data_IF_052282239321
#
_entry.id   IF_052282239321
#
_cell.length_a   1.000
_cell.length_b   1.000
_cell.length_c   1.000
_cell.angle_alpha   90.00
_cell.angle_beta   90.00
_cell.angle_gamma   90.00
#
_symmetry.space_group_name_H-M   'P 1'
#
loop_
_entity.id
_entity.type
_entity.pdbx_description
1 polymer ?
#
# COMPACT_ATOMS: atom_id res chain seq x y z
N UNK A 1 25.49 13.39 -11.67
CA UNK A 1 25.30 12.19 -12.06
C UNK A 1 23.99 11.29 -12.24
N UNK A 2 23.87 11.16 -13.50
CA UNK A 2 22.53 10.29 -14.08
C UNK A 2 22.09 9.17 -13.26
N UNK A 3 21.32 8.78 -12.25
CA UNK A 3 20.95 7.52 -11.73
C UNK A 3 19.85 6.83 -13.05
N UNK A 4 20.82 6.52 -13.56
CA UNK A 4 20.04 5.25 -14.75
C UNK A 4 18.88 4.15 -13.70
N UNK A 5 17.50 4.71 -13.94
CA UNK A 5 16.52 3.96 -13.64
C UNK A 5 16.94 2.57 -13.95
N UNK A 6 17.42 1.45 -13.38
CA UNK A 6 16.85 0.00 -14.60
C UNK A 6 15.26 -0.28 -13.96
N UNK A 7 14.74 -0.68 -15.04
CA UNK A 7 13.19 -1.02 -14.95
C UNK A 7 13.40 -2.94 -14.37
N UNK A 8 13.21 -2.89 -13.03
CA UNK A 8 13.75 -3.76 -12.69
C UNK A 8 11.89 -4.49 -13.28
N UNK A 9 12.27 -5.49 -14.18
CA UNK A 9 11.12 -6.29 -14.66
C UNK A 9 10.48 -7.58 -13.40
N UNK A 10 9.63 -7.31 -12.51
CA UNK A 10 9.24 -8.45 -11.35
C UNK A 10 8.36 -9.13 -12.41
N UNK A 11 8.58 -10.48 -12.43
CA UNK A 11 7.88 -11.89 -13.00
C UNK A 11 6.37 -11.88 -12.38
N UNK A 12 5.36 -11.99 -12.88
CA UNK A 12 4.08 -12.57 -12.32
C UNK A 12 4.12 -13.37 -11.09
N UNK A 13 4.55 -14.19 -11.06
CA UNK A 13 5.29 -15.67 -10.20
C UNK A 13 5.93 -14.64 -8.80
N UNK A 14 6.85 -13.83 -9.01
CA UNK A 14 7.54 -13.10 -7.73
C UNK A 14 6.25 -11.89 -7.38
N UNK A 15 5.18 -11.70 -7.81
CA UNK A 15 4.64 -10.50 -7.68
C UNK A 15 3.68 -11.48 -6.93
N UNK A 16 2.96 -12.63 -7.54
CA UNK A 16 1.86 -13.64 -6.97
C UNK A 16 2.03 -13.66 -5.66
N UNK A 17 3.49 -14.30 -5.37
CA UNK A 17 3.76 -14.33 -3.55
C UNK A 17 4.03 -13.03 -2.60
N UNK A 18 4.40 -11.98 -3.09
CA UNK A 18 4.31 -10.68 -2.41
C UNK A 18 2.95 -10.92 -1.41
N UNK A 19 3.51 -10.27 -0.15
CA UNK A 19 2.30 -10.12 1.18
C UNK A 19 1.91 -8.42 1.24
N UNK A 20 0.77 -8.32 1.98
CA UNK A 20 0.49 -7.27 1.76
C UNK A 20 1.30 -6.90 2.89
N UNK A 21 1.59 -5.14 2.88
CA UNK A 21 2.14 -4.44 4.12
C UNK A 21 1.78 -4.55 5.63
N UNK A 22 2.64 -4.89 6.16
CA UNK A 22 2.37 -5.52 7.74
C UNK A 22 1.99 -4.02 8.37
N UNK A 23 1.10 -4.40 9.52
CA UNK A 23 1.03 -2.98 10.45
C UNK A 23 2.35 -3.00 10.89
N UNK A 24 3.18 -1.69 10.38
CA UNK A 24 4.37 -1.69 11.08
C UNK A 24 4.90 -0.23 10.70
N UNK A 25 5.74 0.83 11.30
CA UNK A 25 6.09 1.93 11.07
C UNK A 25 6.36 2.44 9.87
N UNK A 26 5.60 3.30 9.46
CA UNK A 26 5.76 3.89 7.99
C UNK A 26 7.20 3.86 7.32
N UNK A 27 8.41 4.56 8.20
CA UNK A 27 9.69 4.82 8.41
C UNK A 27 10.63 3.23 7.64
N UNK A 28 9.68 2.03 7.95
CA UNK A 28 10.27 1.11 7.47
C UNK A 28 10.14 0.83 5.87
N UNK A 29 9.28 1.12 5.31
CA UNK A 29 8.54 1.26 4.23
C UNK A 29 9.14 2.37 2.66
N UNK A 30 9.89 1.71 1.99
CA UNK A 30 10.25 2.51 0.83
C UNK A 30 9.10 2.44 -0.33
N UNK A 31 8.17 3.08 -1.06
CA UNK A 31 7.66 3.19 -1.90
C UNK A 31 8.63 3.20 -3.60
N UNK A 32 8.78 2.07 -4.09
CA UNK A 32 9.03 1.76 -5.11
C UNK A 32 8.20 2.20 -6.84
N UNK A 33 7.40 2.04 -6.26
CA UNK A 33 6.22 2.80 -7.58
C UNK A 33 5.11 2.08 -8.32
N UNK A 34 5.19 2.14 -9.06
CA UNK A 34 3.55 1.07 -9.29
C UNK A 34 4.03 -0.15 -10.16
N UNK A 35 3.36 -1.52 -10.22
CA UNK A 35 2.83 -2.67 -10.70
C UNK A 35 1.93 -2.48 -11.83
N UNK A 36 1.63 -2.74 -12.98
CA UNK A 36 0.67 -2.84 -13.68
C UNK A 36 0.06 -4.09 -14.33
N UNK A 37 -0.88 -4.77 -13.57
CA UNK A 37 -1.13 -6.22 -13.91
C UNK A 37 -2.91 -5.94 -14.31
N UNK A 38 -3.75 -6.82 -14.31
CA UNK A 38 -5.22 -6.41 -14.19
C UNK A 38 -5.53 -5.37 -13.16
N UNK A 39 -4.86 -5.64 -11.66
CA UNK A 39 -5.34 -4.40 -11.41
C UNK A 39 -4.20 -3.43 -10.79
N UNK A 40 -4.11 -2.50 -10.55
CA UNK A 40 -2.86 -1.35 -10.09
C UNK A 40 -2.49 -2.27 -8.80
N UNK A 41 -1.03 -2.08 -8.39
CA UNK A 41 -0.55 -2.07 -7.34
C UNK A 41 0.65 -1.38 -7.04
N UNK A 42 0.78 -0.93 -5.70
CA UNK A 42 2.00 -0.63 -4.89
C UNK A 42 2.82 -1.03 -5.07
N UNK A 43 4.46 -1.21 -5.10
CA UNK A 43 5.54 -1.98 -4.81
C UNK A 43 6.36 -1.42 -3.78
N UNK A 44 6.44 -2.03 -2.40
CA UNK A 44 6.50 -1.55 -0.92
C UNK A 44 8.15 -2.12 -1.06
N UNK A 45 9.10 -1.65 -0.86
CA UNK A 45 10.08 -2.00 -0.12
C UNK A 45 10.47 -2.08 1.44
N UNK A 46 10.23 -3.25 2.25
CA UNK A 46 10.49 -3.32 3.76
C UNK A 46 12.21 -3.10 4.04
N UNK A 47 12.49 -1.69 4.40
CA UNK A 47 13.96 -1.56 4.74
C UNK A 47 14.40 -2.31 5.92
N UNK A 48 13.80 -2.94 6.72
CA UNK A 48 13.96 -3.57 8.02
C UNK A 48 14.70 -4.94 8.06
N UNK A 49 13.60 -5.61 7.21
CA UNK A 49 13.75 -7.11 6.97
C UNK A 49 14.02 -7.39 5.45
N UNK A 50 14.33 -6.64 4.38
CA UNK A 50 14.58 -6.24 3.08
C UNK A 50 13.81 -7.18 2.19
N UNK A 51 12.43 -7.40 2.48
CA UNK A 51 11.60 -7.58 1.70
C UNK A 51 10.79 -6.74 0.84
N UNK A 52 10.07 -7.32 -0.58
CA UNK A 52 9.53 -6.78 -0.96
C UNK A 52 7.91 -7.33 -1.01
N UNK A 53 6.83 -5.91 -0.89
CA UNK A 53 5.47 -6.27 -0.04
C UNK A 53 4.68 -5.83 -1.52
N UNK A 54 3.38 -5.75 -1.79
CA UNK A 54 2.65 -5.23 -2.30
C UNK A 54 1.07 -4.77 -1.93
N UNK A 55 0.77 -3.37 -2.43
CA UNK A 55 -0.43 -2.96 -1.64
C UNK A 55 -1.53 -2.92 -2.67
N UNK A 56 -3.03 -2.92 -2.35
CA UNK A 56 -3.77 -2.54 -3.84
C UNK A 56 -4.32 -1.13 -3.42
N UNK A 57 -4.50 0.10 -4.37
CA UNK A 57 -5.27 0.94 -4.06
C UNK A 57 -6.30 0.65 -3.43
N UNK A 58 -6.70 1.17 -2.12
CA UNK A 58 -7.76 1.34 -1.06
C UNK A 58 -8.83 2.67 -1.93
N UNK A 59 -9.91 2.27 -1.55
CA UNK A 59 -10.61 3.92 -2.02
C UNK A 59 -11.78 4.32 -0.88
N UNK A 60 -12.14 5.22 -0.64
CA UNK A 60 -13.14 5.33 0.68
C UNK A 60 -12.45 4.96 1.95
N UNK A 61 -11.34 5.17 1.85
CA UNK A 61 -10.91 5.05 3.47
C UNK A 61 -11.08 5.49 4.59
N UNK A 62 -11.92 4.82 5.25
CA UNK A 62 -12.99 5.89 6.60
C UNK A 62 -13.10 5.48 7.68
N UNK A 63 -13.07 5.64 8.93
CA UNK A 63 -13.22 4.91 10.32
C UNK A 63 -14.92 4.62 10.33
N UNK A 64 -15.03 3.37 10.44
CA UNK A 64 -16.39 3.26 10.94
C UNK A 64 -17.37 4.17 11.78
N UNK A 65 -18.25 5.11 12.03
CA UNK A 65 -18.60 6.13 13.22
C UNK A 65 -19.44 5.18 14.03
N UNK A 66 -19.90 3.82 13.85
CA UNK A 66 -20.36 2.70 15.19
C UNK A 66 -19.21 2.04 15.91
N UNK A 67 -18.15 1.60 15.13
CA UNK A 67 -17.28 0.84 15.34
C UNK A 67 -15.87 1.78 15.31
N UNK A 68 -15.46 2.51 16.22
CA UNK A 68 -14.35 3.43 15.75
C UNK A 68 -12.67 2.11 15.90
N UNK A 69 -12.50 1.03 15.91
CA UNK A 69 -11.92 0.10 15.79
C UNK A 69 -11.62 -0.64 14.30
N UNK A 70 -12.70 -0.53 13.66
CA UNK A 70 -12.89 -1.13 12.17
C UNK A 70 -12.56 0.61 10.99
N UNK A 71 -12.15 -0.16 9.80
CA UNK A 71 -12.03 0.60 8.87
C UNK A 71 -12.84 0.10 7.57
N UNK A 72 -13.44 1.26 7.48
CA UNK A 72 -14.06 0.80 6.20
C UNK A 72 -13.59 0.95 4.18
N UNK A 73 -13.03 0.49 3.73
CA UNK A 73 -12.27 0.82 2.13
C UNK A 73 -13.30 -0.08 1.50
N UNK A 74 -12.82 0.15 -0.16
CA UNK A 74 -13.46 -0.23 -1.43
C UNK A 74 -12.06 -0.96 -2.28
N UNK A 75 -12.10 -1.97 -2.46
CA UNK A 75 -11.14 -2.60 -3.24
C UNK A 75 -11.71 -3.38 -4.43
N UNK A 76 -10.77 -2.89 -5.43
CA UNK A 76 -11.72 -3.48 -6.98
C UNK A 76 -13.18 -3.77 -6.73
N UNK A 77 -13.65 -2.29 -6.56
CA UNK A 77 -15.32 -2.14 -6.22
C UNK A 77 -16.20 -2.61 -5.60
N UNK A 78 -15.55 -3.08 -4.72
CA UNK A 78 -15.87 -4.10 -3.65
C UNK A 78 -16.01 -3.71 -2.50
N UNK A 79 -17.38 -3.40 -1.59
CA UNK A 79 -16.94 -2.73 0.12
C UNK A 79 -16.40 -3.63 0.79
N UNK A 80 -15.30 -3.13 1.62
CA UNK A 80 -14.70 -3.71 2.39
C UNK A 80 -14.15 -3.54 3.94
N UNK A 81 -13.86 -4.26 4.49
CA UNK A 81 -13.78 -3.58 6.34
C UNK A 81 -12.57 -4.60 6.54
N UNK A 82 -12.06 -4.22 8.11
CA UNK A 82 -10.40 -4.58 8.58
C UNK A 82 -10.79 -3.82 10.15
N UNK A 83 -10.98 -4.84 11.24
CA UNK A 83 -10.83 -4.87 12.49
C UNK A 83 -9.48 -4.56 13.31
N UNK A 84 -9.51 -3.52 14.34
CA UNK A 84 -8.22 -3.69 14.57
C UNK A 84 -8.66 -4.03 16.37
N UNK A 85 -7.46 -3.69 17.14
CA UNK A 85 -7.77 -3.86 18.21
C UNK A 85 -8.31 -2.71 19.14
N UNK A 86 -7.73 -1.44 18.76
CA UNK A 86 -8.08 -0.12 19.05
C UNK A 86 -8.29 1.03 17.98
N UNK A 87 -9.36 2.26 18.10
CA UNK A 87 -9.21 2.90 17.40
C UNK A 87 -8.03 3.67 16.72
N UNK A 88 -6.86 4.04 18.19
CA UNK A 88 -5.97 4.45 17.44
C UNK A 88 -4.83 3.79 16.20
N UNK A 89 -4.70 2.13 16.54
CA UNK A 89 -4.57 1.23 15.66
C UNK A 89 -4.86 1.59 13.95
N UNK A 90 -6.79 1.77 14.20
CA UNK A 90 -7.43 2.19 12.70
C UNK A 90 -7.02 3.36 12.21
N UNK A 91 -6.68 4.64 13.10
CA UNK A 91 -5.91 5.43 12.65
C UNK A 91 -4.76 5.63 12.12
N UNK A 92 -3.59 4.90 12.94
CA UNK A 92 -2.73 4.77 11.99
C UNK A 92 -2.41 4.00 10.92
N UNK A 93 -3.54 2.80 10.74
CA UNK A 93 -3.74 2.32 9.78
C UNK A 93 -3.91 2.87 8.41
N UNK A 94 -4.99 4.05 8.85
CA UNK A 94 -6.00 4.73 8.01
C UNK A 94 -4.24 6.03 7.29
N UNK A 95 -3.75 6.43 8.52
CA UNK A 95 -2.61 7.51 7.98
C UNK A 95 -1.42 6.80 6.87
N UNK A 96 -1.25 5.32 7.63
CA UNK A 96 0.17 4.70 6.71
C UNK A 96 -0.62 4.47 5.30
N UNK A 97 -1.71 3.89 4.99
CA UNK A 97 -2.03 3.63 3.75
C UNK A 97 -2.43 5.21 2.82
N UNK A 98 -2.90 5.72 3.65
CA UNK A 98 -3.04 7.60 3.07
C UNK A 98 -1.52 7.84 2.61
N UNK A 99 -0.78 7.59 3.45
CA UNK A 99 1.01 8.28 2.83
C UNK A 99 1.14 7.44 2.06
N UNK A 100 1.18 5.79 1.73
CA UNK A 100 1.92 5.08 1.02
C UNK A 100 1.46 5.28 -0.32
N UNK A 101 -0.20 5.75 -0.44
CA UNK A 101 -0.30 5.89 -1.71
C UNK A 101 -0.35 7.52 -2.37
N UNK A 102 -0.29 8.33 -0.96
CA UNK A 102 -0.12 9.40 -1.49
C UNK A 102 1.97 9.44 -2.61
N UNK A 103 2.41 8.91 -1.62
CA UNK A 103 3.72 9.10 -1.75
C UNK A 103 4.03 8.12 -3.13
N UNK A 104 3.29 7.20 -3.71
CA UNK A 104 3.31 6.21 -4.63
C UNK A 104 2.32 7.17 -5.89
N UNK A 105 1.64 8.31 -5.42
CA UNK A 105 1.19 9.19 -6.29
C UNK A 105 2.44 10.12 -6.70
N UNK A 106 3.28 10.43 -5.85
CA UNK A 106 4.04 11.75 -5.83
C UNK A 106 5.40 11.16 -6.39
N UNK A 107 5.55 9.94 -6.33
CA UNK A 107 6.80 9.31 -6.71
C UNK A 107 7.14 8.72 -8.08
N UNK A 108 5.43 8.08 -8.41
CA UNK A 108 4.97 7.24 -9.89
C UNK A 108 4.73 8.71 -10.68
N UNK A 109 5.10 8.70 -11.26
CA UNK A 109 5.10 9.96 -12.66
C UNK A 109 3.43 9.30 -13.25
N UNK A 110 2.67 10.35 -13.22
CA UNK A 110 1.07 10.08 -13.39
C UNK A 110 1.15 10.80 -15.08
N UNK A 111 1.63 9.86 -16.16
CA UNK A 111 1.32 9.81 -17.45
C UNK A 111 0.36 8.70 -17.27
N UNK A 112 -1.00 9.65 -17.36
CA UNK A 112 -2.47 8.87 -18.14
C UNK A 112 -2.02 9.89 -19.54
#
# INVERSE_FOLDING_TARGET
MIVELKKVKITKSILGQLTSPQFKDISNYEVLGWVFDKSKYILLYNKENKTLSKMRVLFGLRIDSQKPNQVLYTQNGLASFKVFHSNQEALNWCALINTIQSQAIIQGQLFI
#
